data_IF_345494119475
#
_entry.id   IF_345494119475
#
_cell.length_a   1.000
_cell.length_b   1.000
_cell.length_c   1.000
_cell.angle_alpha   90.00
_cell.angle_beta   90.00
_cell.angle_gamma   90.00
#
_symmetry.space_group_name_H-M   'P 1'
#
loop_
_entity.id
_entity.type
_entity.pdbx_description
1 polymer ?
#
# COMPACT_ATOMS: atom_id res chain seq x y z
N UNK A 1 8.85 6.78 9.90
CA UNK A 1 7.70 6.69 9.35
C UNK A 1 6.94 5.46 10.35
N UNK A 2 6.47 5.54 11.50
CA UNK A 2 5.65 4.90 12.14
C UNK A 2 4.34 4.45 11.37
N UNK A 3 4.34 4.14 10.42
CA UNK A 3 2.79 3.59 9.69
C UNK A 3 2.31 3.01 10.79
N UNK A 4 0.82 2.69 11.67
CA UNK A 4 0.43 1.59 12.04
C UNK A 4 -0.44 0.69 11.89
N UNK A 5 0.51 -0.01 10.65
CA UNK A 5 0.26 -1.00 9.20
C UNK A 5 -1.04 -1.82 9.66
N UNK A 6 -1.25 -2.22 10.69
CA UNK A 6 -2.50 -2.88 11.61
C UNK A 6 -3.81 -1.99 11.46
N UNK A 7 -3.44 -0.50 11.57
CA UNK A 7 -4.77 0.49 11.17
C UNK A 7 -5.03 0.03 9.66
N UNK A 8 -3.94 0.73 8.53
CA UNK A 8 -3.98 0.07 7.18
C UNK A 8 -4.42 -1.02 6.82
N UNK A 9 -4.37 -1.55 7.12
CA UNK A 9 -4.92 -2.79 6.65
C UNK A 9 -6.68 -3.29 6.81
N UNK A 10 -6.92 -3.09 8.50
CA UNK A 10 -8.29 -2.78 8.94
C UNK A 10 -8.66 -1.54 8.10
N UNK A 11 -8.44 -0.35 7.54
CA UNK A 11 -8.81 1.13 6.96
C UNK A 11 -9.23 0.61 5.17
N UNK A 12 -8.14 -0.73 4.81
CA UNK A 12 -8.24 -1.13 3.44
C UNK A 12 -10.12 -1.84 3.33
N UNK A 13 -10.17 -2.85 4.13
CA UNK A 13 -11.15 -3.44 4.73
C UNK A 13 -12.30 -2.83 4.27
N UNK A 14 -12.66 -1.65 5.29
CA UNK A 14 -13.59 -0.85 5.44
C UNK A 14 -13.49 0.01 3.88
N UNK A 15 -12.94 0.28 3.76
CA UNK A 15 -13.28 1.11 2.12
C UNK A 15 -13.27 -0.15 0.88
N UNK A 16 -12.64 -1.37 1.35
CA UNK A 16 -13.51 -2.47 0.18
C UNK A 16 -15.09 -2.16 0.77
N UNK A 17 -15.53 -2.64 1.99
CA UNK A 17 -16.87 -2.53 2.51
C UNK A 17 -17.55 -1.66 1.81
N UNK A 18 -17.27 -0.60 2.70
CA UNK A 18 -18.03 0.60 2.33
C UNK A 18 -18.09 1.40 0.50
N UNK A 19 -17.69 0.76 -0.26
CA UNK A 19 -17.56 0.99 -2.03
C UNK A 19 -18.15 -0.28 -2.37
N UNK A 20 -18.62 -1.08 -1.78
CA UNK A 20 -18.80 -2.48 -2.66
C UNK A 20 -17.31 -3.23 -3.56
N UNK A 21 -16.68 -2.93 -2.97
CA UNK A 21 -15.48 -3.26 -3.93
C UNK A 21 -14.38 -4.75 -3.17
N UNK A 22 -14.08 -5.54 -4.22
CA UNK A 22 -13.19 -6.86 -4.02
C UNK A 22 -11.82 -5.33 -3.29
N UNK A 23 -11.54 -6.38 -1.85
CA UNK A 23 -10.17 -6.11 -1.06
C UNK A 23 -9.21 -6.00 -2.06
N UNK A 24 -9.13 -6.83 -2.81
CA UNK A 24 -7.90 -6.78 -3.59
C UNK A 24 -7.46 -5.88 -4.77
N UNK A 25 -8.99 -5.27 -4.44
CA UNK A 25 -8.29 -3.97 -5.79
C UNK A 25 -8.14 -2.59 -5.03
N UNK A 26 -8.65 -2.65 -3.59
CA UNK A 26 -8.18 -1.68 -2.79
C UNK A 26 -6.86 -2.15 -2.24
N UNK A 27 -6.59 -2.77 -1.98
CA UNK A 27 -4.76 -3.35 -1.91
C UNK A 27 -3.95 -2.91 -2.68
N UNK A 28 -4.26 -3.83 -3.50
CA UNK A 28 -3.30 -3.22 -4.83
C UNK A 28 -3.30 -1.51 -5.23
N UNK A 29 -4.56 -0.85 -5.33
CA UNK A 29 -4.77 0.64 -5.25
C UNK A 29 -3.64 1.26 -4.26
N UNK A 30 -3.80 0.65 -2.76
CA UNK A 30 -2.76 1.26 -1.91
C UNK A 30 -1.41 1.34 -2.07
N UNK A 31 -1.12 0.27 -2.75
CA UNK A 31 0.22 -0.47 -3.02
C UNK A 31 0.85 0.68 -4.01
N UNK A 32 0.10 0.79 -5.14
CA UNK A 32 0.95 1.49 -6.32
C UNK A 32 0.62 2.76 -5.73
N UNK A 33 -0.26 3.66 -4.46
CA UNK A 33 -0.26 4.70 -4.49
C UNK A 33 0.94 5.22 -3.38
N UNK A 34 1.55 4.07 -2.53
CA UNK A 34 2.66 3.89 -1.58
C UNK A 34 4.18 4.14 -3.00
N UNK A 35 3.79 3.20 -3.25
CA UNK A 35 4.90 3.19 -4.75
C UNK A 35 4.91 4.69 -5.15
N UNK A 36 4.46 4.91 -5.87
CA UNK A 36 4.20 6.14 -6.49
C UNK A 36 4.57 7.62 -5.44
N UNK A 37 4.44 7.70 -4.16
CA UNK A 37 4.40 8.29 -3.38
C UNK A 37 5.99 8.67 -3.02
N UNK A 38 6.39 7.09 -2.92
CA UNK A 38 7.95 6.65 -2.28
C UNK A 38 8.77 7.28 -3.40
N UNK A 39 8.56 7.12 -5.27
CA UNK A 39 9.30 7.38 -5.99
C UNK A 39 9.05 9.40 -6.17
N UNK A 40 8.29 9.81 -6.15
CA UNK A 40 7.86 10.99 -5.70
C UNK A 40 8.67 11.90 -4.97
N UNK A 41 8.80 10.94 -3.96
CA UNK A 41 10.30 11.31 -2.77
C UNK A 41 11.85 11.28 -2.70
N UNK A 42 11.98 10.12 -3.20
CA UNK A 42 12.97 9.33 -3.31
C UNK A 42 13.51 8.54 -4.73
N UNK A 43 12.53 8.74 -5.87
CA UNK A 43 13.01 7.74 -6.71
C UNK A 43 13.94 8.74 -7.69
N UNK A 44 14.80 7.96 -8.57
CA UNK A 44 15.29 8.69 -9.55
C UNK A 44 14.77 8.19 -10.91
N UNK A 45 14.90 8.82 -12.09
CA UNK A 45 14.10 8.82 -13.27
C UNK A 45 13.70 7.58 -13.63
N UNK A 46 14.59 6.19 -13.34
CA UNK A 46 14.05 5.48 -13.94
C UNK A 46 14.22 4.01 -12.89
N UNK A 47 13.71 4.73 -11.26
CA UNK A 47 14.11 3.39 -10.18
C UNK A 47 12.72 2.91 -9.83
N UNK A 48 12.21 1.43 -10.22
CA UNK A 48 11.33 0.72 -10.26
C UNK A 48 10.93 0.36 -8.49
N UNK A 49 10.12 1.19 -7.91
CA UNK A 49 9.49 1.08 -6.54
C UNK A 49 8.65 0.09 -6.49
N UNK A 50 8.49 -0.52 -5.60
CA UNK A 50 7.28 -1.89 -5.35
C UNK A 50 7.14 -1.96 -3.85
N UNK A 51 5.86 -1.68 -3.74
CA UNK A 51 5.51 -1.86 -2.61
C UNK A 51 4.58 -3.21 -2.09
N UNK A 52 5.07 -3.81 -1.30
CA UNK A 52 3.62 -5.47 -1.14
C UNK A 52 3.63 -5.09 0.28
N UNK A 53 2.37 -5.41 0.60
CA UNK A 53 1.99 -5.21 2.23
C UNK A 53 1.39 -6.39 1.94
N UNK A 54 1.51 -7.01 3.47
CA UNK A 54 1.22 -8.35 4.01
C UNK A 54 -0.20 -8.32 5.36
N UNK A 55 -1.20 -8.69 4.40
CA UNK A 55 -2.43 -8.26 5.06
C UNK A 55 -2.51 -9.36 6.49
N UNK A 56 -2.00 -10.45 6.45
CA UNK A 56 -1.54 -11.37 7.69
C UNK A 56 -0.76 -10.80 8.81
N UNK A 57 0.39 -10.28 8.45
CA UNK A 57 1.47 -9.73 9.38
C UNK A 57 1.62 -8.09 9.51
N UNK A 58 0.26 -7.22 9.02
CA UNK A 58 0.31 -6.35 8.54
C UNK A 58 2.14 -5.53 8.44
N UNK A 59 2.72 -6.42 7.68
CA UNK A 59 4.18 -5.92 7.62
C UNK A 59 4.47 -5.15 5.87
N UNK A 60 5.13 -4.06 5.70
CA UNK A 60 5.14 -3.35 4.40
C UNK A 60 6.31 -3.57 4.20
N UNK A 61 6.93 -3.89 3.29
CA UNK A 61 8.09 -4.44 2.19
C UNK A 61 8.01 -3.65 1.36
N UNK A 62 9.03 -2.08 1.23
CA UNK A 62 9.51 -1.47 -0.30
C UNK A 62 10.67 -2.59 -0.61
N UNK A 63 10.72 -2.53 -2.04
CA UNK A 63 11.79 -2.64 -2.77
C UNK A 63 12.12 -2.06 -4.07
N UNK A 64 13.16 -1.21 -4.06
CA UNK A 64 13.86 -0.14 -5.02
C UNK A 64 14.41 -0.24 -6.00
#
# INVERSE_FOLDING_TARGET
MEIQIKQLVMAIKQIAEEKNLPEDIVHEAVEQALAAAYRKDFGEREQNVAVQLNENTGEMTATT
#
